data_IF_797084940420
#
_entry.id   IF_797084940420
#
_cell.length_a   1.000
_cell.length_b   1.000
_cell.length_c   1.000
_cell.angle_alpha   90.00
_cell.angle_beta   90.00
_cell.angle_gamma   90.00
#
_symmetry.space_group_name_H-M   'P 1'
#
loop_
_entity.id
_entity.type
_entity.pdbx_description
1 polymer ?
#
# COMPACT_ATOMS: atom_id res chain seq x y z
N UNK A 14 24.93 7.88 -5.64
CA UNK A 14 25.50 6.74 -6.41
C UNK A 14 24.73 6.49 -7.71
N UNK A 15 25.45 6.34 -8.81
CA UNK A 15 24.82 6.13 -10.12
C UNK A 15 24.71 4.64 -10.44
N UNK A 16 23.49 4.20 -10.77
CA UNK A 16 23.21 2.80 -11.09
C UNK A 16 22.37 2.70 -12.38
N UNK A 17 22.74 1.74 -13.24
CA UNK A 17 22.20 1.64 -14.59
C UNK A 17 21.44 0.33 -14.84
N UNK A 18 20.28 0.17 -14.21
CA UNK A 18 19.51 -1.09 -14.34
C UNK A 18 18.13 -0.93 -15.04
N UNK A 19 17.41 -2.07 -15.26
CA UNK A 19 16.13 -2.01 -15.96
C UNK A 19 14.92 -1.70 -15.07
N UNK A 20 13.85 -1.21 -15.70
CA UNK A 20 12.66 -0.75 -14.99
C UNK A 20 11.45 -1.63 -15.32
N UNK A 21 10.79 -2.13 -14.28
CA UNK A 21 9.50 -2.80 -14.41
C UNK A 21 8.39 -1.88 -13.87
N UNK A 22 7.46 -1.46 -14.75
CA UNK A 22 6.33 -0.66 -14.33
C UNK A 22 5.38 -1.47 -13.47
N UNK A 23 4.77 -0.79 -12.51
CA UNK A 23 3.74 -1.38 -11.66
C UNK A 23 2.43 -0.63 -11.91
N UNK A 24 1.39 -1.35 -12.31
CA UNK A 24 0.12 -0.74 -12.72
C UNK A 24 -0.46 0.15 -11.63
N UNK A 25 -0.60 -0.39 -10.42
CA UNK A 25 -1.24 0.35 -9.35
C UNK A 25 -0.64 0.08 -7.96
N UNK A 26 0.64 -0.26 -7.90
CA UNK A 26 1.30 -0.44 -6.61
C UNK A 26 2.55 0.40 -6.44
N UNK A 27 2.91 0.62 -5.18
CA UNK A 27 4.18 1.21 -4.81
C UNK A 27 4.83 0.28 -3.78
N UNK A 28 6.03 -0.17 -4.09
CA UNK A 28 6.74 -1.10 -3.23
C UNK A 28 7.77 -0.34 -2.40
N UNK A 29 7.55 -0.31 -1.09
CA UNK A 29 8.46 0.40 -0.20
C UNK A 29 9.64 -0.47 0.21
N UNK A 30 10.80 0.16 0.42
CA UNK A 30 11.89 -0.51 1.09
C UNK A 30 11.39 -1.37 2.24
N UNK A 31 11.93 -2.60 2.32
CA UNK A 31 11.60 -3.57 3.37
C UNK A 31 10.13 -4.01 3.33
N UNK A 33 7.53 -6.71 1.35
CA UNK A 33 7.50 -7.94 0.55
C UNK A 33 6.14 -8.14 -0.11
N UNK A 34 6.14 -8.33 -1.42
CA UNK A 34 4.89 -8.45 -2.18
C UNK A 34 5.01 -9.40 -3.40
N UNK A 35 3.95 -10.20 -3.65
CA UNK A 35 3.87 -10.97 -4.89
C UNK A 35 3.42 -10.10 -6.08
N UNK A 36 4.25 -10.01 -7.11
CA UNK A 36 3.83 -9.40 -8.37
C UNK A 36 3.46 -10.48 -9.37
N UNK A 37 2.35 -10.27 -10.07
CA UNK A 37 1.89 -11.22 -11.06
C UNK A 37 2.07 -10.62 -12.44
N UNK A 38 2.97 -11.23 -13.21
CA UNK A 38 3.36 -10.73 -14.52
C UNK A 38 2.97 -11.70 -15.63
N UNK A 39 2.28 -11.18 -16.66
CA UNK A 39 1.83 -12.01 -17.78
C UNK A 39 2.07 -11.45 -19.18
N UNK A 40 3.06 -10.57 -19.30
CA UNK A 40 3.36 -9.92 -20.56
C UNK A 40 4.57 -10.55 -21.25
N UNK A 41 4.50 -10.62 -22.58
CA UNK A 41 5.61 -11.11 -23.41
C UNK A 41 6.79 -10.13 -23.34
N UNK A 42 6.58 -8.99 -22.78
CA UNK A 42 7.60 -7.94 -22.74
C UNK A 42 8.29 -7.79 -21.38
N UNK A 43 7.77 -8.46 -20.32
CA UNK A 43 8.34 -8.34 -18.98
C UNK A 43 9.22 -9.52 -18.59
N UNK A 44 8.63 -10.72 -18.59
CA UNK A 44 9.27 -11.94 -18.10
C UNK A 44 10.68 -12.13 -18.64
N UNK A 45 10.87 -11.85 -19.92
CA UNK A 45 12.16 -12.01 -20.58
C UNK A 45 13.25 -11.14 -19.95
N UNK A 46 12.85 -9.99 -19.40
CA UNK A 46 13.78 -9.11 -18.69
C UNK A 46 13.85 -9.43 -17.20
N UNK A 47 12.74 -9.93 -16.65
CA UNK A 47 12.70 -10.44 -15.28
C UNK A 47 13.64 -11.63 -15.08
N UNK A 48 13.97 -12.30 -16.18
CA UNK A 48 14.92 -13.41 -16.19
C UNK A 48 16.35 -12.91 -16.36
N UNK A 49 16.54 -11.99 -17.31
CA UNK A 49 17.86 -11.39 -17.57
C UNK A 49 18.37 -10.55 -16.39
N UNK A 50 17.46 -10.05 -15.57
CA UNK A 50 17.81 -9.38 -14.33
C UNK A 50 17.97 -10.37 -13.17
N UNK A 52 19.47 -13.24 -13.29
CA UNK A 52 20.88 -13.67 -13.32
C UNK A 52 21.82 -12.48 -13.44
N UNK A 53 21.40 -11.33 -12.93
CA UNK A 53 22.20 -10.11 -12.94
C UNK A 53 22.14 -9.44 -11.56
N UNK A 54 22.60 -10.17 -10.55
CA UNK A 54 22.62 -9.70 -9.15
C UNK A 54 21.23 -9.56 -8.51
N UNK A 55 20.22 -10.15 -9.14
CA UNK A 55 18.85 -10.31 -8.58
C UNK A 55 18.06 -9.03 -8.26
N UNK A 56 18.56 -7.87 -8.72
CA UNK A 56 18.00 -6.55 -8.36
C UNK A 56 17.19 -5.87 -9.48
N UNK A 57 15.98 -5.43 -9.14
CA UNK A 57 15.06 -4.78 -10.10
C UNK A 57 14.70 -3.34 -9.66
N UNK A 59 11.69 -0.69 -9.59
CA UNK A 59 10.23 -0.72 -9.58
C UNK A 59 9.60 0.66 -9.57
N UNK A 60 9.12 1.09 -10.74
CA UNK A 60 8.48 2.39 -10.89
C UNK A 60 7.00 2.20 -11.24
N UNK A 61 6.13 2.94 -10.55
CA UNK A 61 4.71 2.89 -10.80
C UNK A 61 4.32 3.94 -11.84
N UNK A 62 3.37 3.57 -12.71
CA UNK A 62 2.81 4.53 -13.66
C UNK A 62 1.70 5.41 -13.05
N UNK A 63 0.90 6.06 -13.89
CA UNK A 63 -0.11 7.03 -13.43
C UNK A 63 -1.43 6.93 -14.19
N UNK A 64 -2.15 8.05 -14.28
CA UNK A 64 -3.50 8.12 -14.90
C UNK A 64 -3.63 7.34 -16.21
N UNK A 65 -4.81 6.76 -16.39
CA UNK A 65 -5.07 5.71 -17.39
C UNK A 65 -4.04 4.59 -17.23
N UNK A 66 -4.35 3.64 -16.34
CA UNK A 66 -3.49 2.49 -16.08
C UNK A 66 -3.35 1.66 -17.36
N UNK A 67 -2.82 2.32 -18.38
CA UNK A 67 -2.69 1.80 -19.74
C UNK A 67 -1.67 0.67 -19.81
N UNK A 68 -2.09 -0.43 -20.41
CA UNK A 68 -1.29 -1.65 -20.47
C UNK A 68 -0.01 -1.52 -21.30
N UNK A 69 0.06 -0.47 -22.13
CA UNK A 69 1.26 -0.20 -22.91
C UNK A 69 1.86 1.15 -22.53
N UNK A 70 2.60 1.19 -21.40
CA UNK A 70 3.12 2.45 -20.89
C UNK A 70 4.32 2.93 -21.71
N UNK A 71 4.37 4.23 -21.95
CA UNK A 71 5.45 4.84 -22.74
C UNK A 71 6.67 5.17 -21.91
N UNK A 72 7.27 6.33 -22.19
CA UNK A 72 8.46 6.77 -21.47
C UNK A 72 8.19 7.98 -20.56
N UNK A 73 7.09 8.68 -20.83
CA UNK A 73 6.65 9.80 -19.99
C UNK A 73 5.58 9.37 -18.98
N UNK A 74 5.18 8.10 -19.07
CA UNK A 74 4.07 7.55 -18.28
C UNK A 74 4.49 7.05 -16.89
N UNK A 75 5.77 7.13 -16.60
CA UNK A 75 6.31 6.69 -15.32
C UNK A 75 6.58 7.88 -14.39
N UNK A 76 6.59 7.60 -13.10
CA UNK A 76 6.95 8.58 -12.10
C UNK A 76 8.46 8.79 -12.11
N UNK A 77 8.92 9.85 -11.46
CA UNK A 77 10.35 10.19 -11.44
C UNK A 77 11.14 9.22 -10.58
N UNK A 78 10.51 8.75 -9.48
CA UNK A 78 11.18 7.96 -8.44
C UNK A 78 10.62 6.53 -8.34
N UNK A 79 11.49 5.60 -8.00
CA UNK A 79 11.10 4.20 -7.84
C UNK A 79 11.86 3.50 -6.73
N UNK A 80 11.70 2.19 -6.68
CA UNK A 80 12.36 1.37 -5.67
C UNK A 80 13.21 0.30 -6.32
N UNK A 81 14.46 0.18 -5.89
CA UNK A 81 15.28 -0.98 -6.22
C UNK A 81 14.86 -2.12 -5.27
N UNK A 82 14.53 -3.27 -5.87
CA UNK A 82 13.98 -4.39 -5.11
C UNK A 82 14.57 -5.71 -5.57
N UNK A 83 14.97 -6.55 -4.61
CA UNK A 83 15.52 -7.87 -4.93
C UNK A 83 14.41 -8.91 -5.12
N UNK A 84 14.72 -9.97 -5.85
CA UNK A 84 13.76 -11.02 -6.19
C UNK A 84 13.89 -12.19 -5.23
N UNK A 85 12.81 -12.51 -4.53
CA UNK A 85 12.78 -13.64 -3.60
C UNK A 85 12.39 -15.00 -4.24
N UNK A 86 11.73 -14.95 -5.41
CA UNK A 86 11.39 -16.16 -6.18
C UNK A 86 10.76 -15.84 -7.55
N UNK A 88 7.87 -18.15 -10.23
CA UNK A 88 7.00 -19.33 -10.24
C UNK A 88 5.97 -19.29 -11.37
N UNK A 89 6.23 -20.04 -12.42
CA UNK A 89 5.27 -20.18 -13.51
C UNK A 89 3.97 -20.74 -12.96
N UNK A 90 2.84 -20.31 -13.51
CA UNK A 90 1.54 -20.72 -12.98
C UNK A 90 0.65 -21.35 -14.02
N UNK A 91 -0.32 -22.19 -13.57
CA UNK A 91 -1.21 -22.94 -14.48
C UNK A 91 -1.67 -22.14 -15.71
N UNK A 92 -1.89 -20.83 -15.56
CA UNK A 92 -2.35 -20.00 -16.69
C UNK A 92 -1.23 -19.29 -17.47
N UNK A 93 0.02 -19.67 -17.17
CA UNK A 93 1.19 -19.11 -17.87
C UNK A 93 1.71 -17.81 -17.29
N UNK A 94 1.32 -17.50 -16.05
CA UNK A 94 1.69 -16.23 -15.42
C UNK A 94 2.69 -16.45 -14.28
N UNK A 95 3.76 -15.65 -14.26
CA UNK A 95 4.79 -15.79 -13.21
C UNK A 95 4.47 -14.99 -11.96
N UNK A 96 4.22 -15.69 -10.86
CA UNK A 96 4.18 -15.09 -9.53
C UNK A 96 5.61 -14.85 -9.05
N UNK A 97 6.02 -13.58 -9.07
CA UNK A 97 7.35 -13.20 -8.57
C UNK A 97 7.28 -12.40 -7.26
N UNK A 98 7.82 -13.01 -6.21
CA UNK A 98 7.86 -12.40 -4.89
C UNK A 98 9.06 -11.48 -4.82
N UNK A 99 8.87 -10.28 -4.27
CA UNK A 99 9.94 -9.28 -4.15
C UNK A 99 10.01 -8.58 -2.80
N UNK A 100 11.19 -8.06 -2.48
CA UNK A 100 11.41 -7.22 -1.32
C UNK A 100 12.05 -5.93 -1.82
N UNK A 101 11.52 -4.79 -1.36
CA UNK A 101 12.05 -3.48 -1.72
C UNK A 101 13.31 -3.19 -0.93
N UNK A 102 14.28 -2.56 -1.58
CA UNK A 102 15.53 -2.22 -0.89
C UNK A 102 15.65 -0.73 -0.57
N UNK A 103 15.80 0.11 -1.60
CA UNK A 103 15.97 1.57 -1.41
C UNK A 103 15.44 2.35 -2.58
N UNK A 104 14.95 3.57 -2.31
CA UNK A 104 14.43 4.42 -3.40
C UNK A 104 15.52 5.13 -4.21
N UNK A 105 15.23 5.36 -5.49
CA UNK A 105 16.18 6.01 -6.41
C UNK A 105 15.43 6.82 -7.46
N UNK A 106 16.05 7.91 -7.89
CA UNK A 106 15.47 8.82 -8.90
C UNK A 106 15.90 8.47 -10.34
N UNK A 107 14.96 8.66 -11.28
CA UNK A 107 15.23 8.50 -12.70
C UNK A 107 15.93 9.77 -13.23
N UNK A 108 17.16 9.60 -13.73
CA UNK A 108 17.85 10.67 -14.48
C UNK A 108 17.22 10.76 -15.87
N UNK A 109 17.22 9.62 -16.56
CA UNK A 109 16.46 9.42 -17.78
C UNK A 109 16.36 7.92 -18.00
N UNK A 110 15.18 7.48 -18.46
CA UNK A 110 14.97 6.09 -18.81
C UNK A 110 14.97 5.92 -20.33
N UNK A 111 14.92 4.68 -20.78
CA UNK A 111 14.99 4.37 -22.21
C UNK A 111 14.26 3.08 -22.55
N UNK A 112 13.33 3.17 -23.50
CA UNK A 112 12.63 1.98 -24.00
C UNK A 112 13.53 1.24 -24.99
N UNK A 113 14.39 0.37 -24.45
CA UNK A 113 15.31 -0.43 -25.25
C UNK A 113 14.66 -1.67 -25.81
N UNK A 114 13.79 -1.48 -26.80
CA UNK A 114 13.10 -2.58 -27.45
C UNK A 114 11.81 -2.96 -26.74
N UNK A 115 11.95 -3.65 -25.61
CA UNK A 115 10.79 -4.13 -24.84
C UNK A 115 10.82 -3.60 -23.41
N UNK A 116 11.93 -3.88 -22.73
CA UNK A 116 12.15 -3.45 -21.35
C UNK A 116 12.65 -2.00 -21.29
N UNK A 117 12.98 -1.55 -20.07
CA UNK A 117 13.38 -0.17 -19.85
C UNK A 117 14.75 -0.06 -19.19
N UNK A 118 15.68 0.60 -19.87
CA UNK A 118 16.96 0.93 -19.26
C UNK A 118 16.87 2.28 -18.58
N UNK A 119 17.54 2.43 -17.44
CA UNK A 119 17.48 3.68 -16.67
C UNK A 119 18.67 3.93 -15.76
N UNK A 120 18.90 5.21 -15.50
CA UNK A 120 19.83 5.70 -14.51
C UNK A 120 18.99 6.72 -13.70
N UNK A 121 19.39 7.13 -12.47
CA UNK A 121 20.51 6.59 -11.65
C UNK A 121 20.65 7.39 -10.34
N UNK A 122 20.31 6.78 -9.20
CA UNK A 122 20.33 7.49 -7.90
C UNK A 122 20.38 6.59 -6.67
N UNK A 123 19.98 7.14 -5.52
CA UNK A 123 20.02 6.44 -4.25
C UNK A 123 19.43 7.33 -3.15
N UNK A 124 18.62 6.75 -2.27
CA UNK A 124 18.05 7.47 -1.12
C UNK A 124 19.05 7.54 0.02
N UNK A 125 19.32 8.77 0.49
CA UNK A 125 20.19 9.01 1.63
C UNK A 125 20.19 10.48 2.06
N UNK A 126 19.17 10.87 2.84
CA UNK A 126 19.07 12.24 3.37
C UNK A 126 18.15 12.38 4.61
N UNK A 127 18.76 12.43 5.81
CA UNK A 127 18.02 12.60 7.08
C UNK A 127 17.79 14.07 7.46
N UNK A 128 17.62 14.33 8.75
CA UNK A 128 17.28 15.67 9.26
C UNK A 128 17.99 15.95 10.59
N UNK A 129 18.06 17.23 10.97
CA UNK A 129 18.60 17.65 12.28
C UNK A 129 17.47 17.69 13.33
N UNK A 130 17.86 17.75 14.60
CA UNK A 130 16.95 17.65 15.76
C UNK A 130 16.30 16.28 15.92
N UNK A 131 16.99 15.42 16.66
CA UNK A 131 16.56 14.05 16.91
C UNK A 131 15.67 13.98 18.15
N UNK A 132 15.53 15.09 18.87
CA UNK A 132 14.57 15.18 19.96
C UNK A 132 13.13 15.27 19.43
N UNK A 133 12.90 16.19 18.50
CA UNK A 133 11.63 16.27 17.79
C UNK A 133 11.30 14.94 17.17
N UNK A 134 12.25 14.36 16.44
CA UNK A 134 11.97 13.08 15.78
C UNK A 134 11.71 11.93 16.76
N UNK A 135 12.26 12.00 17.97
CA UNK A 135 11.98 10.99 18.99
C UNK A 135 10.50 11.03 19.34
N UNK A 136 10.02 12.24 19.65
CA UNK A 136 8.60 12.49 19.96
C UNK A 136 7.72 12.06 18.79
N UNK A 137 8.06 12.57 17.61
CA UNK A 137 7.28 12.35 16.40
C UNK A 137 7.15 10.85 16.11
N UNK A 138 8.23 10.09 16.34
CA UNK A 138 8.19 8.62 16.24
C UNK A 138 7.19 8.03 17.24
N UNK A 139 7.35 8.37 18.52
CA UNK A 139 6.44 7.90 19.56
C UNK A 139 4.97 8.21 19.24
N UNK A 140 4.71 9.43 18.77
CA UNK A 140 3.38 9.82 18.39
C UNK A 140 2.92 8.92 17.24
N UNK A 141 3.76 8.71 16.23
CA UNK A 141 3.39 7.85 15.10
C UNK A 141 3.04 6.43 15.54
N UNK A 142 3.93 5.69 16.27
CA UNK A 142 3.57 4.32 16.72
C UNK A 142 2.22 4.32 17.45
N UNK A 143 2.01 5.34 18.27
CA UNK A 143 0.81 5.43 19.11
C UNK A 143 -0.45 5.69 18.32
N UNK A 144 -0.31 6.43 17.21
CA UNK A 144 -1.42 6.70 16.32
C UNK A 144 -1.78 5.43 15.52
N UNK A 145 -0.75 4.74 15.02
CA UNK A 145 -0.90 3.44 14.34
C UNK A 145 -1.61 2.43 15.22
N UNK A 146 -1.16 2.34 16.47
CA UNK A 146 -1.76 1.45 17.47
C UNK A 146 -3.27 1.62 17.51
N UNK A 147 -3.73 2.86 17.69
CA UNK A 147 -5.16 3.17 17.67
C UNK A 147 -5.81 3.02 16.30
N UNK A 148 -4.97 3.05 15.26
CA UNK A 148 -5.45 2.92 13.88
C UNK A 148 -5.83 1.48 13.52
N UNK A 149 -5.00 0.50 13.86
CA UNK A 149 -5.30 -0.92 13.59
C UNK A 149 -6.62 -1.35 14.29
N UNK A 150 -6.85 -0.79 15.47
CA UNK A 150 -8.09 -1.00 16.23
C UNK A 150 -9.33 -0.63 15.42
N UNK A 151 -9.24 0.39 14.57
CA UNK A 151 -10.35 0.78 13.72
C UNK A 151 -10.30 0.12 12.35
N UNK A 152 -9.11 -0.32 11.92
CA UNK A 152 -8.94 -0.96 10.62
C UNK A 152 -9.25 -2.46 10.69
N UNK A 153 -8.49 -3.19 11.51
CA UNK A 153 -8.80 -4.60 11.86
C UNK A 153 -8.56 -5.62 10.73
N UNK A 154 -8.21 -5.14 9.54
CA UNK A 154 -7.72 -5.98 8.45
C UNK A 154 -6.23 -6.26 8.67
N UNK A 155 -5.61 -5.40 9.47
CA UNK A 155 -4.17 -5.44 9.70
C UNK A 155 -3.86 -6.26 10.96
N UNK A 156 -2.94 -7.24 10.83
CA UNK A 156 -2.50 -8.10 11.94
C UNK A 156 -2.13 -7.26 13.15
N UNK A 157 -2.88 -7.41 14.27
CA UNK A 157 -2.65 -6.59 15.47
C UNK A 157 -1.24 -6.74 16.06
N UNK A 158 -0.44 -7.61 15.45
CA UNK A 158 0.85 -8.01 16.00
C UNK A 158 2.08 -7.53 15.24
N UNK A 159 1.90 -7.14 13.97
CA UNK A 159 3.00 -6.52 13.22
C UNK A 159 3.20 -5.05 13.65
N UNK A 160 2.19 -4.52 14.32
CA UNK A 160 2.28 -3.30 15.12
C UNK A 160 3.41 -3.47 16.13
N UNK A 161 3.20 -4.38 17.08
CA UNK A 161 4.12 -4.61 18.19
C UNK A 161 5.45 -5.24 17.76
N UNK A 162 5.41 -6.07 16.71
CA UNK A 162 6.61 -6.73 16.20
C UNK A 162 7.63 -5.70 15.71
N UNK A 163 7.13 -4.62 15.12
CA UNK A 163 7.99 -3.55 14.65
C UNK A 163 7.85 -2.30 15.53
N UNK A 164 7.20 -2.48 16.68
CA UNK A 164 7.18 -1.47 17.75
C UNK A 164 8.61 -1.25 18.26
N UNK A 165 9.39 -2.33 18.24
CA UNK A 165 10.78 -2.32 18.64
C UNK A 165 11.68 -1.56 17.65
N UNK A 166 11.60 -1.94 16.38
CA UNK A 166 12.50 -1.43 15.32
C UNK A 166 12.82 0.06 15.46
N UNK A 167 14.11 0.38 15.44
CA UNK A 167 14.59 1.74 15.62
C UNK A 167 14.24 2.64 14.42
N UNK A 168 14.56 2.16 13.23
CA UNK A 168 14.57 2.96 11.99
C UNK A 168 13.28 3.73 11.65
N UNK A 169 13.32 5.07 11.78
CA UNK A 169 12.18 5.93 11.47
C UNK A 169 11.77 5.83 10.00
N UNK A 170 12.74 5.89 9.08
CA UNK A 170 12.45 5.67 7.67
C UNK A 170 11.67 4.36 7.47
N UNK A 171 12.10 3.31 8.16
CA UNK A 171 11.47 2.00 8.05
C UNK A 171 10.11 1.97 8.72
N UNK A 172 9.97 2.77 9.77
CA UNK A 172 8.72 2.90 10.50
C UNK A 172 7.66 3.51 9.58
N UNK A 173 8.05 4.55 8.87
CA UNK A 173 7.16 5.24 7.94
C UNK A 173 6.78 4.40 6.73
N UNK A 174 7.72 3.60 6.25
CA UNK A 174 7.44 2.75 5.10
C UNK A 174 6.57 1.58 5.50
N UNK A 175 6.79 1.07 6.71
CA UNK A 175 5.91 0.04 7.25
C UNK A 175 4.48 0.55 7.41
N UNK A 176 4.32 1.78 7.88
CA UNK A 176 2.97 2.36 8.02
C UNK A 176 2.31 2.61 6.66
N UNK A 177 3.08 3.16 5.72
CA UNK A 177 2.59 3.40 4.38
C UNK A 177 2.10 2.11 3.75
N UNK A 178 2.92 1.08 3.82
CA UNK A 178 2.63 -0.22 3.20
C UNK A 178 1.34 -0.87 3.69
N UNK A 179 1.08 -0.70 4.99
CA UNK A 179 -0.09 -1.29 5.63
C UNK A 179 -1.32 -0.42 5.62
N UNK A 181 -4.38 1.79 3.18
CA UNK A 181 -5.02 1.71 1.89
C UNK A 181 -4.95 3.06 1.22
N UNK A 182 -3.74 3.60 1.10
CA UNK A 182 -3.52 4.87 0.42
C UNK A 182 -3.82 4.80 -1.06
N UNK A 183 -4.34 5.91 -1.58
CA UNK A 183 -4.45 6.10 -3.02
C UNK A 183 -3.02 6.19 -3.59
N UNK A 184 -2.85 5.76 -4.83
CA UNK A 184 -1.56 5.84 -5.54
C UNK A 184 -0.82 7.17 -5.32
N UNK A 185 -1.46 8.28 -5.67
CA UNK A 185 -0.83 9.61 -5.55
C UNK A 185 -0.11 9.80 -4.21
N UNK A 186 -0.80 9.45 -3.12
CA UNK A 186 -0.22 9.51 -1.79
C UNK A 186 0.88 8.46 -1.61
N UNK A 187 0.63 7.23 -2.08
CA UNK A 187 1.66 6.16 -2.11
C UNK A 187 3.00 6.67 -2.67
N UNK A 188 2.94 7.36 -3.82
CA UNK A 188 4.15 7.82 -4.50
C UNK A 188 4.74 9.04 -3.87
N UNK A 189 3.89 9.91 -3.36
CA UNK A 189 4.37 11.13 -2.75
C UNK A 189 5.10 10.77 -1.44
N UNK A 190 4.65 9.70 -0.78
CA UNK A 190 5.38 9.19 0.38
C UNK A 190 6.76 8.62 -0.02
N UNK A 191 6.81 7.92 -1.16
CA UNK A 191 8.07 7.42 -1.75
C UNK A 191 8.98 8.59 -2.14
N UNK A 192 8.41 9.60 -2.79
CA UNK A 192 9.13 10.80 -3.23
C UNK A 192 9.65 11.72 -2.10
N UNK A 194 11.87 12.71 0.75
CA UNK A 194 13.15 12.28 1.31
C UNK A 194 13.22 12.53 2.82
N UNK A 195 12.58 13.61 3.28
CA UNK A 195 12.60 13.96 4.71
C UNK A 195 11.65 13.06 5.51
N UNK A 196 12.24 12.13 6.26
CA UNK A 196 11.53 11.10 7.06
C UNK A 196 10.52 11.67 8.06
N UNK A 197 10.83 12.85 8.59
CA UNK A 197 9.90 13.58 9.45
C UNK A 197 8.63 14.00 8.69
N UNK A 198 8.81 14.41 7.44
CA UNK A 198 7.73 14.96 6.66
C UNK A 198 6.81 13.85 6.24
N UNK A 199 7.36 12.66 6.12
CA UNK A 199 6.52 11.60 5.59
C UNK A 199 5.78 10.96 6.74
N UNK A 200 6.41 10.98 7.91
CA UNK A 200 5.77 10.61 9.16
C UNK A 200 4.63 11.54 9.52
N UNK A 201 4.74 12.81 9.17
CA UNK A 201 3.69 13.73 9.54
C UNK A 201 2.60 13.63 8.51
N UNK A 202 2.99 13.39 7.26
CA UNK A 202 1.98 13.18 6.23
C UNK A 202 1.11 11.96 6.55
N UNK A 203 1.76 10.82 6.82
CA UNK A 203 1.06 9.56 7.14
C UNK A 203 0.21 9.68 8.38
N UNK A 205 -1.25 12.39 9.09
CA UNK A 205 -2.41 13.11 8.56
C UNK A 205 -3.33 12.14 7.84
N UNK A 208 -5.22 9.92 10.59
CA UNK A 208 -6.21 10.71 11.30
C UNK A 208 -7.45 10.90 10.42
N UNK A 209 -7.23 11.27 9.16
CA UNK A 209 -8.32 11.42 8.19
C UNK A 209 -9.17 10.14 8.12
N UNK A 210 -8.50 9.01 7.90
CA UNK A 210 -9.10 7.68 7.88
C UNK A 210 -9.89 7.37 9.13
N UNK A 211 -9.24 7.58 10.26
CA UNK A 211 -9.78 7.28 11.58
C UNK A 211 -11.12 8.00 11.75
N UNK A 212 -11.15 9.28 11.37
CA UNK A 212 -12.36 10.10 11.44
C UNK A 212 -13.47 9.49 10.60
N UNK A 213 -13.13 9.24 9.34
CA UNK A 213 -13.98 8.56 8.39
C UNK A 213 -14.55 7.24 8.98
N UNK A 214 -13.70 6.43 9.60
CA UNK A 214 -14.13 5.14 10.15
C UNK A 214 -15.05 5.30 11.37
N UNK A 215 -15.00 6.47 11.99
CA UNK A 215 -15.85 6.76 13.12
C UNK A 215 -17.22 7.22 12.66
N UNK A 216 -17.24 7.91 11.52
CA UNK A 216 -18.47 8.36 10.92
C UNK A 216 -19.24 7.13 10.46
N UNK A 217 -18.56 6.32 9.66
CA UNK A 217 -19.13 5.07 9.14
C UNK A 217 -19.67 4.13 10.24
N UNK A 218 -18.97 4.02 11.36
CA UNK A 218 -19.39 3.18 12.49
C UNK A 218 -20.71 3.67 13.09
N UNK A 219 -20.78 4.97 13.38
CA UNK A 219 -22.00 5.61 13.90
C UNK A 219 -23.19 5.42 12.99
N UNK A 220 -22.97 5.64 11.69
CA UNK A 220 -23.98 5.39 10.68
C UNK A 220 -24.45 3.93 10.69
N UNK A 221 -23.49 3.00 10.61
CA UNK A 221 -23.79 1.55 10.67
C UNK A 221 -24.61 1.17 11.93
N UNK A 222 -24.32 1.81 13.05
CA UNK A 222 -25.07 1.59 14.26
C UNK A 222 -26.50 2.17 14.30
N UNK A 223 -26.67 3.39 13.81
CA UNK A 223 -28.02 3.92 13.60
C UNK A 223 -28.80 3.00 12.68
N UNK A 224 -28.16 2.60 11.58
CA UNK A 224 -28.80 1.71 10.60
C UNK A 224 -29.21 0.33 11.16
N UNK A 225 -28.34 -0.35 11.91
CA UNK A 225 -28.66 -1.61 12.56
C UNK A 225 -29.83 -1.51 13.53
N UNK A 226 -29.85 -0.44 14.33
CA UNK A 226 -30.93 -0.21 15.32
C UNK A 226 -32.25 0.01 14.63
N UNK A 227 -32.19 0.68 13.49
CA UNK A 227 -33.36 0.87 12.67
C UNK A 227 -33.82 -0.45 12.09
N UNK A 229 -33.42 -3.45 13.16
CA UNK A 229 -33.94 -4.25 14.25
C UNK A 229 -35.27 -3.78 14.83
N UNK A 230 -35.43 -2.47 14.98
CA UNK A 230 -36.68 -1.86 15.40
C UNK A 230 -37.79 -2.12 14.38
N UNK A 231 -37.47 -2.00 13.09
CA UNK A 231 -38.46 -2.18 12.04
C UNK A 231 -38.91 -3.62 11.92
N UNK A 232 -37.96 -4.54 11.93
CA UNK A 232 -38.22 -5.96 11.84
C UNK A 232 -39.16 -6.44 12.97
N UNK A 233 -38.85 -6.04 14.21
CA UNK A 233 -39.64 -6.37 15.38
C UNK A 233 -41.05 -5.80 15.31
N UNK A 234 -41.19 -4.57 14.83
CA UNK A 234 -42.52 -3.99 14.60
C UNK A 234 -43.34 -4.88 13.68
N UNK A 235 -42.72 -5.34 12.60
CA UNK A 235 -43.40 -6.19 11.63
C UNK A 235 -43.82 -7.54 12.22
N UNK A 236 -43.02 -8.06 13.15
CA UNK A 236 -43.26 -9.33 13.78
C UNK A 236 -44.41 -9.19 14.78
N UNK A 237 -44.30 -8.22 15.68
CA UNK A 237 -45.38 -7.85 16.58
C UNK A 237 -46.71 -7.65 15.87
N UNK A 238 -46.66 -7.17 14.64
CA UNK A 238 -47.87 -6.81 13.93
C UNK A 238 -48.45 -7.96 13.12
N UNK A 239 -47.60 -8.90 12.74
CA UNK A 239 -48.03 -10.16 12.20
C UNK A 239 -48.60 -11.04 13.33
N UNK A 240 -48.19 -10.73 14.55
CA UNK A 240 -48.74 -11.34 15.74
C UNK A 240 -50.15 -10.83 15.99
N UNK A 242 -52.34 -9.53 13.98
CA UNK A 242 -53.22 -10.11 12.95
C UNK A 242 -53.61 -11.54 13.34
N UNK A 243 -52.61 -12.43 13.38
CA UNK A 243 -52.77 -13.85 13.68
C UNK A 243 -53.57 -14.14 14.95
N UNK A 244 -53.64 -13.17 15.85
CA UNK A 244 -54.39 -13.29 17.08
C UNK A 244 -55.84 -12.82 16.86
N UNK A 245 -56.00 -11.61 16.33
CA UNK A 245 -57.33 -11.13 15.95
C UNK A 245 -58.09 -12.14 15.08
N UNK A 246 -57.38 -12.80 14.16
CA UNK A 246 -57.96 -13.86 13.33
C UNK A 246 -58.44 -15.07 14.17
N UNK A 247 -57.56 -15.62 15.01
CA UNK A 247 -57.91 -16.76 15.87
C UNK A 247 -59.06 -16.41 16.82
N UNK A 248 -59.15 -15.14 17.21
CA UNK A 248 -60.22 -14.65 18.09
C UNK A 248 -61.57 -14.57 17.41
N UNK A 249 -61.62 -13.94 16.24
CA UNK A 249 -62.84 -13.86 15.44
C UNK A 249 -63.42 -15.24 15.21
N UNK A 250 -62.55 -16.17 14.84
CA UNK A 250 -62.91 -17.58 14.64
C UNK A 250 -63.20 -18.33 15.97
N UNK A 252 -66.63 -17.44 18.48
CA UNK A 252 -68.04 -17.39 18.88
C UNK A 252 -68.95 -17.27 17.67
#
# INVERSE_FOLDING_TARGET
XHHHHHHXNPERSERIEIPVLPLRDVVVYPHXVIPLFVGREKSIRCLEAAXDHDKKIXLVAQKEASTDEPGVNDLFTVGTVASILQXLKLPDGTVKVLVEGLQRARISALSDNGEHFSAKAEYLESPTIDEREQEVLVRTAISQFEGYIKLNKKIPPEVLTSLNSIDDPARLADTIAAHXPLKLADKQSVLEXSDVNERLEYLXAXXESEIDLLQVEKRIRNRVKKQXEKSQREYYLNEQXKAIQKELGEXD
#
